data_IF_833528356307
#
_entry.id   IF_833528356307
#
_cell.length_a   1.000
_cell.length_b   1.000
_cell.length_c   1.000
_cell.angle_alpha   90.00
_cell.angle_beta   90.00
_cell.angle_gamma   90.00
#
_symmetry.space_group_name_H-M   'P 1'
#
loop_
_entity.id
_entity.type
_entity.pdbx_description
1 polymer ?
#
# COMPACT_ATOMS: atom_id res chain seq x y z
N UNK A 1 5.11 17.53 14.09
CA UNK A 1 5.25 15.88 13.35
C UNK A 1 6.61 15.10 14.27
N UNK A 2 6.57 15.46 15.71
CA UNK A 2 7.28 14.06 16.65
C UNK A 2 5.85 12.95 16.90
N UNK A 3 4.85 13.27 17.15
CA UNK A 3 3.60 12.33 16.99
C UNK A 3 3.34 11.39 15.83
N UNK A 4 3.45 12.12 14.76
CA UNK A 4 3.19 11.62 13.56
C UNK A 4 4.34 10.14 13.29
N UNK A 5 5.38 10.56 13.19
CA UNK A 5 6.65 9.95 13.74
C UNK A 5 6.39 8.79 14.94
N UNK A 6 6.66 9.30 15.77
CA UNK A 6 6.26 8.28 16.78
C UNK A 6 4.94 6.83 16.34
N UNK A 7 3.80 7.25 16.02
CA UNK A 7 2.51 6.85 15.57
C UNK A 7 2.79 5.72 14.40
N UNK A 8 3.83 6.18 13.33
CA UNK A 8 4.49 5.30 12.27
C UNK A 8 5.08 4.40 13.07
N UNK A 9 6.19 4.68 14.15
CA UNK A 9 7.12 3.86 14.82
C UNK A 9 6.55 2.51 15.45
N UNK A 10 5.18 2.53 15.90
CA UNK A 10 4.09 2.00 17.06
C UNK A 10 3.62 1.32 15.95
N UNK A 11 3.16 1.71 14.60
CA UNK A 11 2.44 0.97 13.50
C UNK A 11 3.38 0.21 13.51
N UNK A 12 4.58 0.36 12.74
CA UNK A 12 5.62 -0.50 12.62
C UNK A 12 5.80 -1.45 13.23
N UNK A 13 5.43 -1.49 14.44
CA UNK A 13 5.83 -2.92 15.29
C UNK A 13 4.43 -3.54 16.00
N UNK A 14 3.33 -3.23 14.69
CA UNK A 14 1.78 -3.50 15.37
C UNK A 14 1.53 -3.14 16.61
N UNK A 15 1.85 -1.85 17.28
CA UNK A 15 0.92 -1.55 18.48
C UNK A 15 -0.03 -0.42 18.28
N UNK A 16 -0.79 -1.27 18.04
CA UNK A 16 -2.48 -0.10 17.53
C UNK A 16 -2.60 0.36 18.24
N UNK A 17 -2.47 -0.28 20.28
CA UNK A 17 -3.21 0.28 21.07
C UNK A 17 -2.29 1.83 21.31
N UNK A 18 -1.35 1.41 21.59
CA UNK A 18 -0.56 2.72 21.64
C UNK A 18 -0.34 3.71 20.73
N UNK A 19 -0.66 3.53 19.40
CA UNK A 19 -1.22 4.79 18.47
C UNK A 19 -1.91 5.35 18.77
N UNK A 20 -3.58 4.30 19.31
CA UNK A 20 -4.56 5.34 19.52
C UNK A 20 -4.32 6.34 20.74
N UNK A 21 -4.03 5.73 21.51
CA UNK A 21 -3.53 6.01 23.11
C UNK A 21 -2.96 8.06 22.30
N UNK A 22 -1.85 8.33 21.31
CA UNK A 22 -1.18 9.27 21.03
C UNK A 22 -1.86 10.07 20.43
N UNK A 23 -3.76 9.72 19.82
CA UNK A 23 -4.64 10.55 19.47
C UNK A 23 -5.98 10.46 20.37
N UNK A 24 -5.99 9.96 21.58
CA UNK A 24 -7.15 10.00 22.53
C UNK A 24 -7.60 11.30 22.77
N UNK A 25 -6.96 12.49 22.82
CA UNK A 25 -6.79 14.06 23.02
C UNK A 25 -7.60 14.29 21.86
N UNK A 26 -7.52 14.29 21.26
CA UNK A 26 -8.10 14.96 19.56
C UNK A 26 -9.09 14.62 19.08
N UNK A 27 -10.13 15.40 19.19
CA UNK A 27 -11.63 15.60 18.66
C UNK A 27 -12.32 15.73 17.08
N UNK A 28 -10.77 16.39 16.68
CA UNK A 28 -10.83 16.56 15.11
C UNK A 28 -11.35 15.06 14.67
N UNK A 29 -12.72 15.24 13.36
CA UNK A 29 -12.38 14.08 12.31
C UNK A 29 -11.76 13.63 11.67
N UNK A 30 -10.74 13.88 11.08
CA UNK A 30 -9.21 12.83 11.29
C UNK A 30 -8.81 11.90 11.78
N UNK A 31 -8.38 12.65 13.12
CA UNK A 31 -8.18 11.41 14.21
C UNK A 31 -8.66 10.49 14.71
N UNK A 32 -10.67 10.57 14.80
CA UNK A 32 -11.12 9.84 15.18
C UNK A 32 -11.54 8.48 14.33
N UNK A 33 -11.60 9.70 12.55
CA UNK A 33 -11.24 8.68 11.35
C UNK A 33 -10.53 7.45 11.24
N UNK A 34 -8.77 7.79 11.52
CA UNK A 34 -8.31 7.35 11.78
C UNK A 34 -8.10 6.02 12.72
N UNK A 35 -8.16 6.36 14.22
CA UNK A 35 -8.53 5.48 15.45
C UNK A 35 -9.85 4.45 14.89
N UNK A 36 -10.91 4.99 14.46
CA UNK A 36 -11.81 3.91 13.70
C UNK A 36 -10.83 3.05 12.79
N UNK A 37 -10.09 3.78 11.84
CA UNK A 37 -9.67 2.63 10.76
C UNK A 37 -8.21 1.58 11.37
N UNK A 38 -7.52 2.27 12.56
CA UNK A 38 -6.91 1.17 12.88
C UNK A 38 -7.83 -0.41 13.53
N UNK A 39 -9.28 0.44 14.18
CA UNK A 39 -9.39 -0.65 15.25
C UNK A 39 -10.42 -1.69 14.44
N UNK A 40 -10.90 -1.37 12.73
CA UNK A 40 -11.10 -1.93 12.53
C UNK A 40 -10.37 -3.23 11.49
N UNK A 41 -9.06 -2.33 11.26
CA UNK A 41 -7.78 -2.71 10.31
C UNK A 41 -7.09 -3.96 11.39
N UNK A 42 -6.83 -3.68 12.49
CA UNK A 42 -6.20 -4.09 13.27
C UNK A 42 -5.79 -5.45 13.47
N UNK A 43 -6.34 -6.48 13.04
CA UNK A 43 -5.88 -7.94 12.91
C UNK A 43 -5.06 -8.12 11.26
N UNK A 44 -5.30 -7.08 10.80
CA UNK A 44 -4.24 -7.07 9.09
C UNK A 44 -2.70 -5.95 9.62
N UNK A 45 -2.53 -5.55 10.95
CA UNK A 45 -1.39 -4.46 11.11
C UNK A 45 -0.66 -5.77 11.87
N UNK A 46 0.40 -6.09 11.59
CA UNK A 46 1.55 -7.26 12.23
C UNK A 46 2.72 -6.07 12.18
N UNK A 47 3.69 -6.83 13.23
CA UNK A 47 4.56 -6.49 13.52
C UNK A 47 5.89 -6.53 12.17
N UNK A 48 5.79 -5.80 11.41
CA UNK A 48 6.86 -5.54 10.21
C UNK A 48 8.17 -5.44 10.45
N UNK A 49 8.36 -4.84 11.53
CA UNK A 49 9.92 -4.94 12.03
C UNK A 49 10.44 -6.19 12.45
N UNK A 50 9.79 -7.06 12.85
CA UNK A 50 10.00 -8.50 13.16
C UNK A 50 9.97 -9.15 11.70
N UNK A 51 9.13 -8.97 10.81
CA UNK A 51 8.69 -9.69 9.70
C UNK A 51 10.21 -9.15 8.38
N UNK A 52 10.46 -8.27 8.67
CA UNK A 52 11.35 -7.46 7.86
C UNK A 52 12.81 -8.07 8.43
N UNK A 53 13.36 -8.45 9.79
CA UNK A 53 14.67 -8.71 10.66
C UNK A 53 14.36 -10.48 10.12
N UNK A 54 13.66 -11.01 10.58
CA UNK A 54 13.62 -12.16 9.97
C UNK A 54 13.77 -12.70 8.19
N UNK A 55 13.57 -11.37 7.62
CA UNK A 55 13.06 -11.90 6.31
C UNK A 55 12.20 -12.81 5.81
N UNK A 56 10.81 -12.60 6.59
CA UNK A 56 10.34 -13.65 6.37
C UNK A 56 9.00 -13.09 5.07
N UNK A 57 9.17 -11.85 4.69
CA UNK A 57 8.82 -11.62 3.21
C UNK A 57 9.43 -10.20 2.98
N UNK A 58 9.35 -10.05 1.88
CA UNK A 58 9.77 -8.61 1.45
C UNK A 58 8.44 -7.74 1.26
N UNK A 59 9.20 -6.83 2.67
CA UNK A 59 8.48 -5.70 3.26
C UNK A 59 8.83 -4.62 2.23
N UNK A 60 7.98 -3.97 1.36
CA UNK A 60 8.17 -2.83 0.65
C UNK A 60 7.14 -2.29 -0.29
N UNK A 61 6.88 -1.25 -0.48
CA UNK A 61 5.65 -1.07 -1.86
C UNK A 61 6.40 -0.57 -3.25
N UNK A 62 7.94 -0.38 -3.29
CA UNK A 62 8.35 0.70 -3.80
C UNK A 62 8.48 -0.75 -5.53
N UNK A 63 8.97 -2.05 -5.37
CA UNK A 63 8.60 -2.67 -6.59
C UNK A 63 7.33 -2.79 -7.19
N UNK A 64 6.63 -2.97 -6.29
CA UNK A 64 5.18 -2.86 -6.66
C UNK A 64 4.57 -1.35 -7.55
N UNK A 65 5.06 -0.62 -6.57
CA UNK A 65 4.34 1.10 -7.50
C UNK A 65 5.23 1.13 -8.48
N UNK A 66 6.65 0.88 -8.33
CA UNK A 66 7.48 0.85 -9.51
C UNK A 66 6.26 -0.05 -11.04
N UNK A 67 6.26 -1.23 -10.83
CA UNK A 67 5.37 -2.30 -11.68
C UNK A 67 3.89 -1.60 -12.22
N UNK A 68 3.13 -1.15 -11.08
CA UNK A 68 1.92 -0.37 -11.33
C UNK A 68 2.68 1.17 -12.40
N UNK A 69 3.40 1.65 -12.19
CA UNK A 69 3.85 2.87 -12.72
C UNK A 69 4.60 2.29 -14.53
N UNK A 70 5.00 1.25 -14.43
CA UNK A 70 5.61 0.67 -15.55
C UNK A 70 4.42 0.28 -16.80
N UNK A 71 3.24 -0.57 -15.87
CA UNK A 71 2.00 -0.69 -16.65
C UNK A 71 1.41 0.59 -17.27
N UNK A 72 0.88 1.20 -15.87
CA UNK A 72 0.53 3.14 -16.51
C UNK A 72 1.01 3.27 -17.22
N UNK A 73 2.28 3.90 -18.03
CA UNK A 73 3.04 4.45 -18.88
C UNK A 73 2.37 4.02 -20.15
N UNK A 74 2.14 2.84 -20.60
CA UNK A 74 1.78 2.32 -21.68
C UNK A 74 0.11 2.49 -22.17
N UNK A 75 -0.66 1.44 -21.09
CA UNK A 75 -2.18 1.57 -20.63
C UNK A 75 -2.52 2.95 -21.07
N UNK A 76 -1.91 4.14 -20.18
CA UNK A 76 -2.87 5.59 -20.11
C UNK A 76 -2.88 6.02 -21.48
N UNK A 77 -4.25 7.45 -21.69
CA UNK A 77 -3.83 7.85 -22.41
C UNK A 77 -4.74 9.18 -21.91
N UNK A 78 -4.25 10.37 -22.08
CA UNK A 78 -5.12 11.64 -21.59
C UNK A 78 -6.58 11.43 -22.10
N UNK A 79 -7.44 11.61 -21.15
CA UNK A 79 -8.61 12.00 -21.68
C UNK A 79 -9.57 10.72 -22.17
N UNK A 80 -9.04 9.58 -22.44
CA UNK A 80 -9.44 8.11 -23.10
C UNK A 80 -9.52 7.16 -21.59
N UNK A 81 -10.67 6.32 -21.87
CA UNK A 81 -10.95 4.92 -21.22
C UNK A 81 -11.04 4.17 -22.13
N UNK A 82 -10.55 3.34 -21.44
CA UNK A 82 -10.76 1.17 -22.57
C UNK A 82 -11.96 0.86 -22.10
N UNK A 83 -12.42 0.57 -23.43
CA UNK A 83 -14.12 -0.21 -23.22
C UNK A 83 -13.40 -1.68 -22.04
N UNK A 84 -14.35 -2.01 -21.31
CA UNK A 84 -14.36 -2.82 -20.44
C UNK A 84 -13.90 -4.23 -20.52
N UNK A 85 -14.53 -4.46 -21.89
CA UNK A 85 -14.15 -5.89 -22.54
C UNK A 85 -12.80 -6.07 -23.08
N UNK A 86 -11.97 -4.98 -23.30
CA UNK A 86 -10.71 -4.81 -23.82
C UNK A 86 -9.97 -4.90 -22.44
N UNK A 87 -10.01 -4.28 -21.50
CA UNK A 87 -9.32 -4.34 -20.54
C UNK A 87 -8.19 -5.30 -19.95
N UNK A 88 -8.77 -6.73 -19.97
CA UNK A 88 -7.82 -7.76 -19.66
C UNK A 88 -6.73 -7.84 -20.79
N UNK A 89 -6.99 -7.88 -22.02
CA UNK A 89 -6.45 -8.09 -23.00
C UNK A 89 -5.23 -7.03 -23.01
N UNK A 90 -5.21 -6.13 -23.26
CA UNK A 90 -4.09 -5.12 -22.73
C UNK A 90 -3.32 -4.98 -22.28
N UNK A 91 -3.92 -5.42 -20.12
CA UNK A 91 -3.46 -5.59 -19.19
C UNK A 91 -2.64 -7.11 -19.23
N UNK A 92 -2.57 -8.03 -20.25
CA UNK A 92 -2.08 -9.31 -20.32
C UNK A 92 -1.21 -9.10 -21.48
N UNK A 93 -1.21 -8.27 -22.90
CA UNK A 93 -0.01 -7.98 -23.41
C UNK A 93 1.21 -7.12 -22.73
N UNK A 94 0.03 -5.94 -21.85
CA UNK A 94 1.64 -5.44 -21.58
C UNK A 94 2.51 -6.66 -20.14
N UNK A 95 1.70 -6.61 -19.58
CA UNK A 95 2.28 -7.94 -18.80
C UNK A 95 3.57 -8.70 -19.03
N UNK A 96 3.12 -9.61 -20.09
CA UNK A 96 4.13 -10.64 -21.02
C UNK A 96 4.57 -9.49 -21.60
N UNK A 97 5.16 -8.57 -22.22
CA UNK A 97 6.09 -7.39 -22.50
C UNK A 97 7.23 -7.30 -21.34
N UNK A 98 6.52 -7.15 -20.61
CA UNK A 98 7.49 -6.48 -19.13
C UNK A 98 8.27 -7.53 -18.30
N UNK A 99 7.39 -8.65 -18.18
CA UNK A 99 8.11 -10.46 -17.94
C UNK A 99 8.76 -10.43 -18.63
N UNK A 100 9.34 -10.34 -19.97
CA UNK A 100 9.97 -10.55 -21.48
C UNK A 100 9.81 -11.97 -21.97
N UNK A 101 7.49 -12.27 -21.63
CA UNK A 101 7.77 -13.32 -22.40
C UNK A 101 7.43 -13.36 -23.99
N UNK A 102 7.60 -12.11 -24.50
CA UNK A 102 7.32 -11.68 -25.65
C UNK A 102 8.56 -11.44 -27.00
N UNK A 103 9.86 -12.04 -26.14
CA UNK A 103 10.93 -11.76 -26.78
C UNK A 103 10.87 -13.30 -27.33
N UNK A 104 11.36 -12.99 -28.50
CA UNK A 104 11.90 -14.12 -29.54
C UNK A 104 13.76 -14.43 -29.07
#
# INVERSE_FOLDING_TARGET
>A
LKRLKQAQAFLWKGQVEETKALFAHYKGKHAQNFCRYLDKHRDRIINYEYHQAEEICSIGSGSVESAVKRVDRRTKISGAQWKQENVPQVLAHRCAYLNGFLSV
#
